data_IF_832093457562
#
_entry.id   IF_832093457562
#
_cell.length_a   1.000
_cell.length_b   1.000
_cell.length_c   1.000
_cell.angle_alpha   90.00
_cell.angle_beta   90.00
_cell.angle_gamma   90.00
#
_symmetry.space_group_name_H-M   'P 1'
#
loop_
_entity.id
_entity.type
_entity.pdbx_description
1 polymer ?
#
# COMPACT_ATOMS: atom_id res chain seq x y z
N UNK A 1 -12.68 -2.81 5.26
CA UNK A 1 -12.56 -3.07 3.93
C UNK A 1 -12.18 -4.64 4.08
N UNK A 2 -13.26 -5.28 3.22
CA UNK A 2 -12.69 -7.03 3.62
C UNK A 2 -11.50 -7.70 2.57
N UNK A 3 -11.17 -6.98 1.88
CA UNK A 3 -9.86 -7.62 1.18
C UNK A 3 -8.68 -7.09 1.86
N UNK A 4 -8.58 -6.29 2.79
CA UNK A 4 -7.48 -6.11 3.93
C UNK A 4 -8.00 -6.80 4.95
N UNK A 5 -9.09 -6.80 5.22
CA UNK A 5 -9.60 -7.58 6.35
C UNK A 5 -9.41 -9.31 6.11
N UNK A 6 -9.03 -9.78 5.18
CA UNK A 6 -9.14 -10.95 4.81
C UNK A 6 -6.99 -11.36 4.69
N UNK A 7 -6.75 -10.00 3.61
CA UNK A 7 -5.27 -10.14 4.11
C UNK A 7 -4.78 -10.12 5.07
N UNK A 8 -5.06 -9.48 6.58
CA UNK A 8 -4.63 -9.59 8.15
C UNK A 8 -4.56 -10.76 8.67
N UNK A 9 -5.23 -11.73 8.16
CA UNK A 9 -5.45 -13.32 8.34
C UNK A 9 -4.18 -13.68 8.21
N UNK A 10 -3.46 -13.34 7.40
CA UNK A 10 -1.80 -13.60 6.98
C UNK A 10 -1.25 -12.32 8.09
N UNK A 11 -0.95 -13.73 9.35
CA UNK A 11 0.12 -12.60 10.43
C UNK A 11 1.15 -12.41 9.74
N UNK A 12 1.47 -13.12 8.20
CA UNK A 12 3.04 -12.41 7.97
C UNK A 12 3.08 -11.06 7.40
N UNK A 13 2.06 -10.99 6.86
CA UNK A 13 1.52 -9.74 5.99
C UNK A 13 1.64 -8.27 6.92
N UNK A 14 0.74 -8.78 8.17
CA UNK A 14 0.80 -7.77 9.04
C UNK A 14 2.27 -7.27 10.14
N UNK A 15 2.92 -8.25 9.88
CA UNK A 15 4.58 -7.66 10.63
C UNK A 15 5.16 -7.67 9.85
N UNK A 16 5.17 -7.80 8.28
CA UNK A 16 6.09 -7.45 7.49
C UNK A 16 5.71 -6.00 7.17
N UNK A 17 4.30 -5.26 7.55
CA UNK A 17 4.05 -3.81 6.95
C UNK A 17 4.28 -3.15 8.50
N UNK A 18 4.31 -4.20 9.50
CA UNK A 18 4.75 -3.23 10.88
C UNK A 18 5.85 -3.07 10.82
N UNK A 19 6.67 -3.97 10.02
CA UNK A 19 8.34 -3.39 10.34
C UNK A 19 8.98 -1.78 10.29
N UNK A 20 9.40 -1.85 11.16
CA UNK A 20 9.87 -0.20 11.17
C UNK A 20 10.99 0.26 10.33
N UNK A 21 11.65 -0.75 9.12
CA UNK A 21 12.19 -0.71 7.94
C UNK A 21 11.04 0.01 6.86
N UNK A 22 10.10 -0.51 6.79
CA UNK A 22 8.65 -0.65 5.94
C UNK A 22 8.01 0.87 6.46
N UNK A 23 8.01 1.17 7.67
CA UNK A 23 7.56 2.49 8.09
C UNK A 23 8.39 3.52 7.87
N UNK A 24 9.96 3.28 7.95
CA UNK A 24 10.70 4.45 7.85
C UNK A 24 10.89 4.79 6.25
N UNK A 25 11.15 3.45 5.57
CA UNK A 25 10.83 3.54 4.09
C UNK A 25 9.31 4.50 3.64
N UNK A 26 8.93 4.18 4.17
CA UNK A 26 7.26 4.97 3.72
C UNK A 26 7.35 6.59 4.00
N UNK A 27 8.00 6.42 5.24
CA UNK A 27 8.15 8.07 5.54
C UNK A 27 9.56 8.91 4.91
N UNK A 28 10.24 8.03 4.61
CA UNK A 28 11.85 8.67 3.63
C UNK A 28 11.15 9.09 2.62
N UNK A 29 10.43 8.33 1.62
CA UNK A 29 9.83 8.63 0.58
C UNK A 29 9.26 9.57 0.13
N UNK A 30 8.27 10.34 1.75
CA UNK A 30 7.40 11.63 1.59
C UNK A 30 8.56 12.81 1.54
N UNK A 31 9.46 12.65 2.72
CA UNK A 31 10.61 14.22 3.07
C UNK A 31 11.73 14.31 1.55
N UNK A 32 11.64 13.44 0.69
CA UNK A 32 12.73 13.55 -0.06
C UNK A 32 12.32 13.55 -1.56
N UNK A 33 12.60 14.96 -2.11
CA UNK A 33 12.42 14.80 -3.81
C UNK A 33 14.40 14.38 -4.45
N UNK A 34 14.61 14.43 -3.41
CA UNK A 34 16.52 13.81 -4.07
C UNK A 34 16.89 12.59 -3.94
N UNK A 35 16.94 12.36 -4.92
CA UNK A 35 17.55 10.56 -5.46
C UNK A 35 18.50 9.82 -4.12
N UNK A 36 19.37 10.77 -3.43
CA UNK A 36 20.27 9.74 -2.14
C UNK A 36 19.36 9.10 -1.28
N UNK A 37 18.93 9.54 -0.86
CA UNK A 37 17.83 9.34 0.24
C UNK A 37 17.39 8.13 -0.37
N UNK A 38 16.77 8.31 -1.40
CA UNK A 38 15.85 7.11 -2.32
C UNK A 38 16.44 6.08 -2.10
N UNK A 39 17.61 5.87 -2.45
CA UNK A 39 18.81 4.76 -2.57
C UNK A 39 18.88 4.07 -1.11
N UNK A 40 19.28 4.67 -0.32
CA UNK A 40 19.55 4.68 1.02
C UNK A 40 18.83 3.99 1.51
N UNK A 41 17.54 4.56 1.91
CA UNK A 41 16.14 3.35 2.07
C UNK A 41 15.89 2.22 1.17
N UNK A 42 15.75 1.79 -0.41
CA UNK A 42 15.97 1.16 -0.69
C UNK A 42 16.83 -0.47 -0.46
N UNK A 43 18.09 -0.05 -0.03
CA UNK A 43 19.28 -0.64 0.51
C UNK A 43 19.11 -0.98 1.78
N UNK A 44 18.56 -0.40 2.70
CA UNK A 44 18.14 -0.56 3.85
C UNK A 44 16.87 -1.75 3.95
N UNK A 45 15.53 -1.65 3.20
CA UNK A 45 14.62 -2.74 2.68
C UNK A 45 15.35 -3.94 2.18
N UNK A 46 15.70 -3.49 1.18
CA UNK A 46 17.06 -5.12 1.07
C UNK A 46 17.53 -6.00 1.88
N UNK A 47 18.62 -5.16 2.64
CA UNK A 47 19.14 -5.82 3.94
C UNK A 47 18.17 -6.37 5.03
N UNK A 48 17.03 -5.71 5.29
CA UNK A 48 15.86 -5.99 6.61
C UNK A 48 14.73 -6.86 6.15
N UNK A 49 14.28 -6.22 4.83
CA UNK A 49 12.82 -7.07 4.35
C UNK A 49 13.40 -7.91 3.01
N UNK A 50 14.39 -8.02 3.17
CA UNK A 50 15.67 -9.44 2.22
C UNK A 50 14.23 -10.24 1.25
N UNK A 51 13.78 -10.91 0.65
CA UNK A 51 12.77 -12.12 -0.17
C UNK A 51 11.51 -11.30 0.52
N UNK A 52 11.00 -10.32 1.14
CA UNK A 52 9.49 -10.10 1.90
C UNK A 52 9.03 -9.37 0.64
N UNK A 53 7.52 -9.65 0.57
CA UNK A 53 6.38 -9.28 -0.94
C UNK A 53 6.45 -7.53 -0.53
N UNK A 54 5.98 -7.05 1.01
CA UNK A 54 6.01 -5.91 1.21
C UNK A 54 7.33 -5.39 0.96
N UNK A 55 8.29 -5.43 1.32
CA UNK A 55 9.74 -5.26 1.01
C UNK A 55 9.95 -4.99 -0.17
N UNK A 56 9.61 -5.80 -1.63
CA UNK A 56 9.36 -5.73 -2.85
C UNK A 56 8.68 -4.01 -3.40
N UNK A 57 7.23 -4.47 -2.95
CA UNK A 57 5.99 -3.62 -3.12
C UNK A 57 6.84 -2.01 -2.72
N UNK A 58 7.19 -1.82 -1.14
CA UNK A 58 7.51 -0.99 -0.97
C UNK A 58 8.85 -0.09 -1.85
N UNK A 59 10.01 -1.20 -2.03
CA UNK A 59 11.13 -0.49 -2.93
C UNK A 59 10.53 -0.03 -4.16
N UNK A 60 9.31 -0.23 -4.95
CA UNK A 60 8.89 -0.47 -6.14
C UNK A 60 7.87 1.38 -6.30
N UNK A 61 7.46 1.77 -4.85
CA UNK A 61 6.78 2.74 -4.75
C UNK A 61 7.17 3.71 -4.80
N UNK A 62 8.70 3.06 -4.06
CA UNK A 62 9.42 4.08 -4.19
C UNK A 62 10.22 5.08 -5.54
N UNK A 63 10.62 3.94 -6.28
CA UNK A 63 11.23 4.08 -7.33
C UNK A 63 10.39 4.55 -8.34
N UNK A 64 9.08 4.34 -8.23
CA UNK A 64 7.81 5.24 -9.03
C UNK A 64 7.79 6.82 -8.48
N UNK A 65 7.59 6.65 -7.28
CA UNK A 65 7.68 7.97 -7.02
C UNK A 65 8.96 9.08 -7.61
N UNK A 66 10.16 8.24 -7.27
CA UNK A 66 11.27 9.00 -7.66
C UNK A 66 11.59 9.44 -9.00
N UNK A 67 10.55 8.78 -10.07
CA UNK A 67 10.70 8.77 -11.49
C UNK A 67 10.12 9.17 -11.91
N UNK A 68 9.12 10.17 -10.84
CA UNK A 68 7.88 10.72 -11.32
C UNK A 68 6.87 10.31 -11.39
N UNK A 69 6.36 8.95 -11.92
CA UNK A 69 5.65 8.15 -12.04
C UNK A 69 3.80 9.03 -11.73
N UNK A 70 3.94 8.95 -10.51
CA UNK A 70 2.42 9.54 -9.70
C UNK A 70 3.03 10.85 -8.80
N UNK A 71 2.84 12.30 -9.15
CA UNK A 71 3.02 13.44 -8.90
C UNK A 71 2.08 13.51 -7.67
N UNK A 72 1.33 13.49 -8.03
CA UNK A 72 0.10 13.86 -6.94
C UNK A 72 -0.29 12.49 -5.66
N UNK A 73 0.45 11.76 -5.88
CA UNK A 73 -0.07 10.54 -5.18
C UNK A 73 1.00 10.32 -4.33
N UNK A 74 0.35 9.67 -2.89
CA UNK A 74 1.63 9.55 -2.17
C UNK A 74 1.96 8.24 -1.54
N UNK A 75 3.59 8.47 -1.04
CA UNK A 75 4.45 6.84 -1.16
C UNK A 75 3.24 5.95 -0.98
N UNK A 76 2.74 6.15 0.35
CA UNK A 76 1.55 5.19 1.15
C UNK A 76 0.69 4.75 0.19
N UNK A 77 0.18 5.88 -0.50
CA UNK A 77 -1.10 5.63 -1.77
C UNK A 77 -0.72 4.36 -2.53
N UNK A 78 0.70 5.03 -3.19
CA UNK A 78 1.18 3.81 -3.70
C UNK A 78 1.76 2.57 -3.38
N UNK A 79 2.44 2.14 -2.41
CA UNK A 79 1.98 1.21 -1.99
C UNK A 79 1.07 0.45 -1.32
N UNK A 80 0.32 0.99 -0.65
CA UNK A 80 -1.32 0.27 -0.34
C UNK A 80 -2.38 0.14 -1.74
N UNK A 81 -1.90 0.87 -2.53
CA UNK A 81 -2.51 0.26 -3.87
C UNK A 81 -2.13 -1.04 -4.81
N UNK A 82 -0.34 -0.91 -4.71
CA UNK A 82 -0.01 -2.10 -5.47
C UNK A 82 -0.09 -3.51 -4.45
N UNK A 83 0.24 -3.27 -3.31
CA UNK A 83 -0.28 -4.25 -2.87
C UNK A 83 -1.88 -5.15 -2.84
N UNK A 84 -2.63 -3.97 -2.48
CA UNK A 84 -3.91 -4.14 -2.77
C UNK A 84 -3.99 -5.16 -4.21
N UNK A 85 -3.49 -4.63 -5.53
CA UNK A 85 -3.83 -5.15 -6.67
C UNK A 85 -2.63 -6.41 -6.56
N UNK A 86 -2.02 -6.59 -5.74
CA UNK A 86 -1.51 -8.06 -5.54
C UNK A 86 -2.04 -9.06 -4.92
N UNK A 87 -3.02 -8.88 -4.04
CA UNK A 87 -4.12 -9.19 -3.37
C UNK A 87 -5.30 -10.17 -3.65
N UNK A 88 -5.79 -8.16 -4.34
CA UNK A 88 -6.71 -8.60 -5.84
C UNK A 88 -6.44 -9.70 -6.46
N UNK A 89 -5.14 -9.58 -7.34
CA UNK A 89 -4.76 -10.45 -8.42
C UNK A 89 -5.10 -11.92 -7.57
N UNK A 90 -4.42 -12.45 -6.59
CA UNK A 90 -4.45 -13.40 -6.03
C UNK A 90 -5.47 -14.41 -5.77
N UNK A 91 -6.40 -13.27 -5.01
CA UNK A 91 -7.30 -13.83 -3.94
C UNK A 91 -8.94 -13.55 -4.85
N UNK A 92 -8.89 -12.51 -5.92
CA UNK A 92 -9.84 -12.31 -6.87
C UNK A 92 -9.66 -13.06 -8.05
N UNK A 93 -9.07 -14.17 -8.22
CA UNK A 93 -9.33 -15.32 -9.33
C UNK A 93 -10.35 -15.86 -8.95
N UNK A 94 -11.11 -15.46 -9.58
CA UNK A 94 -13.01 -16.30 -9.56
C UNK A 94 -14.07 -15.63 -8.48
N UNK A 95 -13.83 -14.15 -8.65
CA UNK A 95 -14.88 -14.01 -7.36
C UNK A 95 -16.23 -14.06 -7.74
N UNK A 96 -17.04 -15.20 -7.37
CA UNK A 96 -18.30 -15.63 -7.62
C UNK A 96 -19.09 -15.47 -6.45
N UNK A 97 -19.45 -14.03 -5.87
CA UNK A 97 -20.62 -13.62 -4.86
C UNK A 97 -21.59 -14.90 -5.33
N UNK A 98 -22.93 -14.54 -4.46
CA UNK A 98 -23.63 -15.55 -4.57
C UNK A 98 -24.99 -14.69 -5.26
N UNK A 99 -24.89 -13.59 -5.64
CA UNK A 99 -25.60 -12.19 -6.17
C UNK A 99 -24.69 -12.08 -7.59
N UNK A 100 -23.45 -12.20 -7.39
CA UNK A 100 -22.84 -10.91 -8.58
C UNK A 100 -21.84 -11.63 -9.64
N UNK A 101 -22.05 -12.45 -10.06
CA UNK A 101 -20.42 -12.82 -11.05
C UNK A 101 -19.86 -12.07 -12.53
N UNK A 102 -19.05 -11.22 -12.06
CA UNK A 102 -18.27 -10.26 -13.04
C UNK A 102 -18.40 -11.44 -14.37
N UNK A 103 -19.56 -10.89 -15.50
CA UNK A 103 -19.69 -11.73 -17.31
C UNK A 103 -18.92 -11.82 -17.88
N UNK A 104 -17.73 -11.16 -17.72
CA UNK A 104 -17.10 -10.24 -18.65
C UNK A 104 -15.21 -10.34 -17.68
N UNK A 105 -14.52 -9.89 -18.21
CA UNK A 105 -13.43 -9.77 -18.40
C UNK A 105 -13.12 -7.88 -18.18
N UNK A 106 -13.80 -7.42 -18.46
CA UNK A 106 -14.40 -6.21 -18.48
C UNK A 106 -14.87 -5.64 -17.47
N UNK A 107 -16.26 -6.67 -16.72
CA UNK A 107 -16.10 -6.29 -15.72
C UNK A 107 -15.42 -6.23 -14.45
N UNK A 108 -14.41 -7.73 -14.45
CA UNK A 108 -14.14 -8.18 -13.73
C UNK A 108 -12.47 -7.02 -13.41
N UNK A 109 -12.01 -6.71 -14.69
CA UNK A 109 -10.84 -5.65 -14.61
C UNK A 109 -11.16 -4.21 -14.01
N UNK A 110 -12.83 -4.20 -14.01
CA UNK A 110 -13.22 -2.94 -13.58
C UNK A 110 -13.94 -2.46 -12.17
N UNK A 111 -14.36 -4.12 -11.48
CA UNK A 111 -14.27 -4.45 -10.38
C UNK A 111 -12.92 -4.34 -9.52
N UNK A 112 -11.95 -5.40 -10.24
CA UNK A 112 -10.23 -4.88 -9.53
C UNK A 112 -9.82 -3.49 -9.34
N UNK A 113 -9.86 -2.64 -9.97
CA UNK A 113 -9.89 -1.10 -10.63
C UNK A 113 -10.64 -0.35 -9.32
N UNK A 114 -12.33 -0.95 -9.06
CA UNK A 114 -13.05 0.01 -8.56
C UNK A 114 -12.27 -0.07 -6.75
N UNK A 115 -11.72 -1.50 -6.42
CA UNK A 115 -11.33 -1.85 -5.10
C UNK A 115 -10.09 -0.94 -4.95
N UNK A 116 -8.87 -1.38 -6.20
CA UNK A 116 -7.74 -0.60 -5.68
C UNK A 116 -7.96 0.82 -5.71
N UNK A 117 -8.72 1.83 -6.19
CA UNK A 117 -9.14 3.15 -6.38
C UNK A 117 -9.89 3.74 -4.90
N UNK A 118 -10.90 2.47 -4.66
CA UNK A 118 -11.51 2.82 -3.21
C UNK A 118 -10.35 2.51 -1.94
N UNK A 119 -9.72 1.96 -2.13
CA UNK A 119 -8.07 1.83 -0.86
C UNK A 119 -7.05 2.79 -0.96
N UNK A 120 -6.70 3.71 -2.16
CA UNK A 120 -6.28 4.51 -2.62
C UNK A 120 -6.84 5.84 -1.73
N UNK A 121 -8.05 5.78 -2.56
CA UNK A 121 -8.93 7.25 -1.63
C UNK A 121 -9.35 6.94 -0.22
N UNK A 122 -9.31 5.89 0.80
CA UNK A 122 -9.22 5.86 1.61
C UNK A 122 -8.02 5.98 2.32
N UNK A 123 -6.95 5.60 1.80
CA UNK A 123 -5.56 6.22 2.45
C UNK A 123 -5.40 7.63 2.31
N UNK A 124 -5.66 8.22 1.42
CA UNK A 124 -5.12 9.74 1.18
C UNK A 124 -6.04 10.10 1.96
N UNK A 125 -7.28 10.03 2.21
CA UNK A 125 -8.37 10.46 3.20
C UNK A 125 -7.58 10.05 4.72
N UNK A 126 -7.37 9.20 5.13
CA UNK A 126 -6.50 8.99 6.49
C UNK A 126 -5.30 10.14 6.76
N UNK A 127 -4.10 9.83 5.72
CA UNK A 127 -3.09 10.76 5.36
C UNK A 127 -3.34 12.02 5.59
N UNK A 128 -4.37 12.40 4.68
CA UNK A 128 -4.81 14.40 5.30
C UNK A 128 -5.44 14.41 6.22
N UNK A 129 -5.98 13.78 7.12
CA UNK A 129 -6.45 13.75 8.22
C UNK A 129 -5.33 13.88 9.52
N UNK A 130 -4.30 12.49 8.98
CA UNK A 130 -2.86 12.66 10.20
C UNK A 130 -2.31 13.87 9.76
N UNK A 131 -2.28 14.27 8.49
CA UNK A 131 -1.28 15.57 8.28
C UNK A 131 -1.77 17.17 9.44
N UNK A 132 -3.54 16.91 9.52
CA UNK A 132 -3.83 18.28 10.20
C UNK A 132 -4.12 18.11 11.07
N UNK A 133 -3.57 16.51 12.24
CA UNK A 133 -3.44 16.43 13.13
C UNK A 133 -1.68 16.90 13.60
N UNK A 134 -0.83 17.31 12.24
CA UNK A 134 0.91 17.42 12.71
C UNK A 134 1.06 15.98 12.74
N UNK A 135 0.75 14.90 12.99
CA UNK A 135 1.58 13.98 12.74
C UNK A 135 2.45 13.39 11.72
N UNK A 136 3.84 13.63 12.07
CA UNK A 136 4.58 12.88 11.20
C UNK A 136 4.39 11.52 10.80
N UNK A 137 5.06 10.68 9.47
CA UNK A 137 4.82 9.58 8.76
C UNK A 137 4.68 8.41 9.54
N UNK A 138 6.00 8.03 10.73
CA UNK A 138 6.48 7.39 11.79
C UNK A 138 5.15 6.79 12.61
N UNK A 139 4.87 8.15 13.03
CA UNK A 139 3.05 8.27 13.41
C UNK A 139 1.85 8.01 12.60
N UNK A 140 1.77 8.29 11.62
CA UNK A 140 0.76 8.34 10.55
C UNK A 140 0.67 6.79 9.99
N UNK A 141 1.50 6.19 9.33
CA UNK A 141 2.01 4.78 9.13
C UNK A 141 0.75 3.54 9.83
N UNK A 142 1.30 3.74 11.28
CA UNK A 142 0.71 2.38 11.57
C UNK A 142 -0.88 2.95 11.58
N UNK A 143 -1.46 4.13 12.36
CA UNK A 143 -2.70 4.51 12.12
C UNK A 143 -3.32 4.26 10.87
N UNK A 144 -2.73 4.52 9.56
CA UNK A 144 -3.50 4.00 8.65
C UNK A 144 -3.56 2.41 8.46
N UNK A 145 -2.45 1.71 8.30
CA UNK A 145 -2.83 0.65 8.57
C UNK A 145 -4.03 -0.29 9.32
N UNK A 146 -3.88 0.66 10.79
CA UNK A 146 -5.20 -0.16 11.33
C UNK A 146 -6.58 0.26 11.16
N UNK A 147 -6.64 1.47 10.37
CA UNK A 147 -7.82 2.20 10.21
C UNK A 147 -8.43 1.50 8.55
N UNK A 148 -7.42 0.91 8.02
CA UNK A 148 -7.56 -0.15 6.34
C UNK A 148 -8.04 -1.41 6.83
N UNK A 149 -7.92 -1.65 8.19
CA UNK A 149 -8.38 -3.38 9.12
C UNK A 149 -9.63 -2.84 9.01
N UNK A 150 -10.35 -1.78 9.92
CA UNK A 150 -11.67 -1.14 10.32
C UNK A 150 -12.68 -1.56 8.96
N UNK A 151 -13.90 -1.84 9.07
CA UNK A 151 -14.97 -1.89 8.48
C UNK A 151 -15.00 -0.62 7.31
#
# INVERSE_FOLDING_TARGET
MEIWRAATKDSALIDQLSSPAVAACVARGFAVAAQPETARAVRELSLTQRNTIVGEFAKRAMLVKSAGGHPNESHATVLFRQLTDYYVARDIAGYVGANFRCKTLSELRSFKRSISDSVAKKVQTIERQERLEGRNWTEAYPVILRRLQQP
#
